data_IF_116285724084
#
_entry.id   IF_116285724084
#
_cell.length_a   1.000
_cell.length_b   1.000
_cell.length_c   1.000
_cell.angle_alpha   90.00
_cell.angle_beta   90.00
_cell.angle_gamma   90.00
#
_symmetry.space_group_name_H-M   'P 1'
#
loop_
_entity.id
_entity.type
_entity.pdbx_description
1 polymer ?
#
# COMPACT_ATOMS: atom_id res chain seq x y z
N UNK A 1 -14.65 -38.49 21.90
CA UNK A 1 -14.96 -36.84 21.80
C UNK A 1 -13.43 -36.20 21.25
N UNK A 2 -12.19 -36.58 20.88
CA UNK A 2 -11.28 -35.91 19.97
C UNK A 2 -11.61 -36.12 18.54
N UNK A 3 -12.62 -37.17 17.67
CA UNK A 3 -12.87 -37.59 16.24
C UNK A 3 -13.61 -36.16 15.83
N UNK A 4 -14.52 -36.05 16.80
CA UNK A 4 -15.77 -35.00 16.29
C UNK A 4 -15.42 -33.17 16.57
N UNK A 5 -13.79 -32.99 17.34
CA UNK A 5 -13.66 -31.71 17.50
C UNK A 5 -12.62 -31.78 15.85
N UNK A 6 -11.80 -32.73 15.07
CA UNK A 6 -11.71 -32.39 13.78
C UNK A 6 -12.92 -32.61 12.99
N UNK A 7 -13.85 -33.19 13.25
CA UNK A 7 -14.30 -32.97 12.02
C UNK A 7 -15.20 -31.96 11.64
N UNK A 8 -15.56 -31.19 13.17
CA UNK A 8 -15.89 -29.52 12.96
C UNK A 8 -15.03 -28.64 12.75
N UNK A 9 -13.89 -28.50 13.25
CA UNK A 9 -12.86 -28.31 12.14
C UNK A 9 -12.99 -28.23 10.37
N UNK A 10 -12.69 -29.20 10.13
CA UNK A 10 -12.72 -29.54 8.76
C UNK A 10 -14.32 -29.35 7.99
N UNK A 11 -15.33 -29.23 8.63
CA UNK A 11 -16.73 -28.54 8.01
C UNK A 11 -16.19 -26.71 8.17
N UNK A 12 -15.80 -26.11 9.08
CA UNK A 12 -15.75 -24.81 9.56
C UNK A 12 -14.41 -24.33 8.24
N UNK A 13 -13.70 -25.11 7.66
CA UNK A 13 -12.50 -24.69 6.81
C UNK A 13 -13.42 -24.78 5.31
N UNK A 14 -14.57 -25.66 5.04
CA UNK A 14 -15.27 -26.19 4.06
C UNK A 14 -16.19 -24.25 3.95
N UNK A 15 -16.95 -24.23 5.04
CA UNK A 15 -17.22 -22.44 5.01
C UNK A 15 -16.80 -21.33 4.33
N UNK A 16 -15.08 -21.65 4.21
CA UNK A 16 -14.20 -20.04 4.00
C UNK A 16 -14.59 -20.06 2.08
N UNK A 17 -14.22 -21.25 1.87
CA UNK A 17 -13.91 -21.62 0.45
C UNK A 17 -15.42 -20.94 -0.66
N UNK A 18 -16.49 -20.87 -0.24
CA UNK A 18 -17.36 -19.85 -0.92
C UNK A 18 -17.38 -18.47 -1.45
N UNK A 19 -16.66 -18.14 -0.38
CA UNK A 19 -16.55 -16.27 -0.10
C UNK A 19 -15.65 -15.77 -1.34
N UNK A 20 -14.94 -16.33 -2.08
CA UNK A 20 -13.91 -15.57 -2.82
C UNK A 20 -14.44 -15.13 -4.27
N UNK A 21 -15.47 -16.24 -4.79
CA UNK A 21 -15.77 -16.24 -6.31
C UNK A 21 -16.87 -14.64 -6.58
N UNK A 22 -17.87 -14.33 -5.73
CA UNK A 22 -17.94 -13.15 -5.37
C UNK A 22 -17.39 -11.52 -5.51
N UNK A 23 -16.54 -11.53 -4.33
CA UNK A 23 -15.09 -10.59 -4.57
C UNK A 23 -14.71 -10.14 -5.65
N UNK A 24 -14.36 -11.59 -6.61
CA UNK A 24 -13.74 -11.35 -7.69
C UNK A 24 -13.77 -10.75 -8.64
N UNK A 25 -15.66 -11.21 -8.64
CA UNK A 25 -16.63 -10.25 -9.45
C UNK A 25 -16.56 -8.97 -9.40
N UNK A 26 -16.78 -8.71 -8.03
CA UNK A 26 -16.85 -7.48 -7.47
C UNK A 26 -16.02 -5.99 -7.75
N UNK A 27 -14.45 -7.23 -7.73
CA UNK A 27 -13.46 -6.54 -8.18
C UNK A 27 -12.95 -5.89 -9.55
N UNK A 28 -13.48 -6.84 -10.43
CA UNK A 28 -13.86 -6.64 -11.80
C UNK A 28 -14.74 -5.54 -12.37
N UNK A 29 -15.80 -5.95 -11.60
CA UNK A 29 -17.07 -4.49 -12.00
C UNK A 29 -16.65 -3.47 -11.35
N UNK A 30 -15.69 -3.09 -10.65
CA UNK A 30 -15.29 -1.94 -9.86
C UNK A 30 -14.00 -1.76 -10.87
N UNK A 31 -13.61 -2.29 -11.78
CA UNK A 31 -12.14 -2.25 -12.35
C UNK A 31 -13.15 -1.73 -13.62
N UNK A 32 -13.64 -2.08 -13.91
CA UNK A 32 -14.35 -1.81 -15.23
C UNK A 32 -14.91 -0.42 -15.50
N UNK A 33 -15.38 -0.14 -14.11
CA UNK A 33 -16.14 1.23 -13.84
C UNK A 33 -15.36 2.25 -13.93
N UNK A 34 -13.82 2.11 -13.56
CA UNK A 34 -12.99 3.32 -13.73
C UNK A 34 -12.21 3.25 -14.80
N UNK A 35 -12.95 3.45 -15.61
CA UNK A 35 -11.95 3.91 -17.28
C UNK A 35 -11.99 5.36 -17.38
N UNK A 36 -10.99 5.93 -15.96
CA UNK A 36 -10.66 7.33 -16.37
C UNK A 36 -9.46 7.14 -17.31
N UNK A 37 -9.91 7.92 -18.51
CA UNK A 37 -9.01 7.99 -19.76
C UNK A 37 -7.73 8.84 -18.86
N UNK A 38 -7.19 8.91 -17.71
CA UNK A 38 -6.05 9.21 -17.17
C UNK A 38 -5.20 8.50 -17.35
N UNK A 39 -4.16 9.22 -18.45
CA UNK A 39 -2.64 8.65 -18.17
C UNK A 39 -1.80 8.60 -17.12
N UNK A 40 -1.42 8.08 -16.54
CA UNK A 40 -0.60 8.10 -15.37
C UNK A 40 0.56 6.94 -15.66
N UNK A 41 1.54 8.48 -15.75
CA UNK A 41 2.95 8.42 -15.87
C UNK A 41 3.82 6.75 -15.07
N UNK A 42 2.82 6.60 -14.15
CA UNK A 42 3.44 5.80 -12.83
C UNK A 42 2.07 4.97 -12.33
N UNK A 43 2.42 3.85 -11.96
CA UNK A 43 1.19 3.35 -11.27
C UNK A 43 1.24 3.01 -9.95
N UNK A 44 2.85 3.47 -9.55
CA UNK A 44 2.52 3.78 -7.89
C UNK A 44 2.43 5.18 -7.50
N UNK A 45 1.77 5.31 -6.44
CA UNK A 45 1.73 6.68 -5.51
C UNK A 45 3.50 7.12 -5.00
N UNK A 46 4.61 6.21 -5.22
CA UNK A 46 6.07 6.60 -4.75
C UNK A 46 6.85 5.74 -5.47
N UNK A 47 7.62 6.53 -6.14
CA UNK A 47 9.16 5.96 -6.28
C UNK A 47 10.27 6.14 -5.45
N UNK A 48 10.48 5.00 -5.17
CA UNK A 48 11.22 5.04 -3.89
C UNK A 48 11.59 6.02 -2.93
N UNK A 49 12.20 7.19 -2.72
CA UNK A 49 12.26 8.07 -1.79
C UNK A 49 11.16 9.59 -2.46
N UNK A 50 10.85 9.23 -3.54
CA UNK A 50 10.07 10.71 -4.16
C UNK A 50 8.53 10.02 -4.44
N UNK A 51 7.69 11.30 -4.53
CA UNK A 51 6.48 11.40 -4.99
C UNK A 51 6.44 11.16 -6.57
N UNK A 52 5.41 10.18 -7.01
CA UNK A 52 5.10 9.93 -8.48
C UNK A 52 3.93 11.41 -8.50
N UNK A 53 3.68 11.36 -9.63
CA UNK A 53 2.30 12.44 -10.38
C UNK A 53 0.88 11.62 -9.70
N UNK A 54 0.86 9.85 -9.30
CA UNK A 54 -0.14 9.43 -9.18
C UNK A 54 -0.67 9.79 -7.60
N UNK A 55 -1.79 10.07 -7.70
CA UNK A 55 -2.55 10.18 -5.99
C UNK A 55 -3.74 8.88 -5.51
N UNK A 56 -3.70 8.99 -3.96
CA UNK A 56 -4.29 8.23 -3.70
C UNK A 56 -5.86 8.76 -4.08
N UNK A 57 -6.98 7.70 -4.39
CA UNK A 57 -8.34 8.12 -4.75
C UNK A 57 -8.93 8.51 -3.68
N UNK A 58 -9.86 9.48 -3.80
CA UNK A 58 -10.81 9.80 -2.61
C UNK A 58 -11.43 8.53 -1.71
N UNK A 59 -11.92 9.32 -0.33
CA UNK A 59 -11.99 8.23 0.46
C UNK A 59 -10.83 7.02 0.44
N UNK A 60 -9.86 6.61 -0.34
CA UNK A 60 -9.20 5.33 -0.22
C UNK A 60 -7.82 6.08 1.10
N UNK A 61 -7.04 5.11 1.66
CA UNK A 61 -6.20 5.14 2.30
C UNK A 61 -5.13 4.22 2.37
N UNK A 62 -4.04 4.55 2.52
CA UNK A 62 -2.59 3.61 2.28
C UNK A 62 -1.97 3.49 3.25
N UNK A 63 -1.43 2.31 3.68
CA UNK A 63 -0.21 2.48 4.30
C UNK A 63 0.92 1.51 3.88
N UNK A 64 2.27 2.74 3.99
CA UNK A 64 3.68 2.22 3.47
C UNK A 64 3.89 2.19 4.80
N UNK A 65 5.03 0.69 4.71
CA UNK A 65 6.00 0.57 5.30
C UNK A 65 7.20 0.19 4.38
N UNK A 66 8.00 1.55 4.85
CA UNK A 66 9.68 1.61 4.41
C UNK A 66 10.65 1.24 5.39
N UNK A 67 11.47 0.33 4.68
CA UNK A 67 12.72 -0.09 5.11
C UNK A 67 13.85 -0.09 4.14
N UNK A 68 15.12 1.15 5.15
CA UNK A 68 16.03 1.42 4.47
C UNK A 68 17.19 0.76 5.49
N UNK A 69 17.55 0.10 4.47
CA UNK A 69 18.93 -0.60 4.73
C UNK A 69 20.39 0.21 5.34
N UNK A 70 21.40 -0.26 5.87
CA UNK A 70 22.61 0.47 6.02
C UNK A 70 23.37 0.13 4.65
N UNK A 71 24.52 0.86 5.12
CA UNK A 71 25.82 0.69 4.14
C UNK A 71 26.14 -1.19 4.00
N UNK A 72 26.29 -1.45 2.88
CA UNK A 72 26.86 -2.56 2.24
C UNK A 72 28.64 -2.93 2.44
N UNK A 73 29.23 -1.86 2.60
CA UNK A 73 31.00 -1.27 2.92
C UNK A 73 31.18 -2.02 4.33
N UNK A 74 30.04 -2.40 5.75
CA UNK A 74 30.33 -3.25 6.18
C UNK A 74 30.51 -4.52 6.49
N UNK A 75 30.42 -5.35 5.17
CA UNK A 75 30.15 -6.77 4.67
C UNK A 75 29.37 -7.43 5.56
N UNK A 76 30.12 -8.89 5.77
CA UNK A 76 29.66 -9.68 6.75
C UNK A 76 29.27 -9.27 7.94
N UNK A 77 29.95 -8.68 8.19
CA UNK A 77 29.99 -7.95 10.26
C UNK A 77 28.92 -7.47 10.19
N UNK A 78 28.17 -6.68 9.22
CA UNK A 78 26.56 -5.91 9.44
C UNK A 78 25.37 -6.25 8.49
N UNK A 79 25.98 -7.78 7.97
CA UNK A 79 25.02 -8.91 7.16
C UNK A 79 24.46 -7.70 6.22
N UNK A 80 25.81 -6.89 5.81
CA UNK A 80 25.36 -6.35 4.25
C UNK A 80 24.92 -4.95 4.51
N UNK A 81 24.68 -4.21 5.98
CA UNK A 81 23.69 -2.98 5.91
C UNK A 81 22.62 -4.07 6.86
N UNK A 82 21.99 -4.84 6.75
CA UNK A 82 21.10 -5.38 7.07
C UNK A 82 20.28 -5.27 8.66
N UNK A 83 21.36 -5.48 9.57
CA UNK A 83 21.29 -4.77 10.77
C UNK A 83 21.22 -3.67 11.54
N UNK A 84 21.50 -2.68 10.13
CA UNK A 84 21.12 -1.49 10.92
C UNK A 84 20.00 -0.93 9.80
N UNK A 85 18.89 -1.01 10.20
CA UNK A 85 17.52 -0.87 9.29
C UNK A 85 16.90 0.43 9.93
N UNK A 86 16.37 1.48 9.41
CA UNK A 86 15.25 2.27 9.66
C UNK A 86 14.11 1.66 9.41
N UNK A 87 12.92 2.18 10.03
CA UNK A 87 11.68 2.06 9.43
C UNK A 87 10.88 2.89 9.33
N UNK A 88 10.61 3.76 8.18
CA UNK A 88 9.38 4.86 7.39
C UNK A 88 8.24 4.40 7.71
N UNK A 89 6.89 4.51 8.86
CA UNK A 89 5.69 4.39 8.47
C UNK A 89 5.16 5.57 7.73
N UNK A 90 4.14 5.51 6.91
CA UNK A 90 3.71 6.48 6.65
C UNK A 90 2.00 6.08 5.69
N UNK A 91 1.12 6.97 6.19
CA UNK A 91 -0.32 7.11 6.38
C UNK A 91 -0.35 7.98 4.67
N UNK A 92 -1.09 7.37 4.07
CA UNK A 92 -1.67 8.02 2.91
C UNK A 92 -3.17 8.46 2.53
N UNK A 93 -3.74 9.44 2.72
CA UNK A 93 -5.40 9.31 2.75
C UNK A 93 -5.68 10.36 1.62
N UNK A 94 -6.63 10.16 0.48
CA UNK A 94 -7.28 11.01 -0.25
C UNK A 94 -8.54 11.57 0.12
N UNK A 95 -8.06 13.20 0.56
CA UNK A 95 -9.19 13.82 0.71
C UNK A 95 -10.28 14.13 -0.20
N UNK A 96 -10.12 13.78 -1.37
CA UNK A 96 -10.44 14.46 -2.95
C UNK A 96 -9.88 14.31 -4.10
N UNK A 97 -10.52 13.76 -5.44
CA UNK A 97 -9.96 13.33 -6.34
C UNK A 97 -8.56 13.81 -7.19
N UNK A 98 -8.45 15.29 -6.30
CA UNK A 98 -6.82 15.99 -6.39
C UNK A 98 -6.59 16.46 -5.58
N UNK A 99 -6.66 15.97 -3.87
CA UNK A 99 -6.14 16.35 -2.35
C UNK A 99 -5.71 14.91 -1.95
N UNK A 100 -4.51 14.66 -1.90
CA UNK A 100 -4.47 13.33 -0.86
C UNK A 100 -3.53 14.24 0.46
N UNK A 101 -3.69 13.91 1.34
CA UNK A 101 -3.03 14.23 2.95
C UNK A 101 -1.65 13.03 2.89
N UNK A 102 -0.76 13.09 3.65
CA UNK A 102 0.04 12.01 3.92
C UNK A 102 0.73 12.35 5.63
N UNK A 103 1.15 11.24 6.45
CA UNK A 103 1.24 11.59 7.31
C UNK A 103 2.79 10.19 7.91
N UNK A 104 4.00 10.98 8.14
CA UNK A 104 4.82 9.55 8.57
C UNK A 104 5.13 9.60 9.60
N UNK A 105 5.96 8.83 10.10
CA UNK A 105 7.05 8.62 11.31
C UNK A 105 8.09 7.71 10.58
N UNK A 106 9.37 7.99 11.11
CA UNK A 106 10.81 7.69 10.97
C UNK A 106 10.97 7.14 12.44
N UNK A 107 11.75 5.96 12.32
CA UNK A 107 11.87 5.27 13.69
C UNK A 107 13.35 5.31 13.92
N UNK A 108 14.15 5.90 13.35
CA UNK A 108 15.98 5.86 13.63
C UNK A 108 15.64 7.76 14.38
N UNK A 109 15.35 9.00 13.27
CA UNK A 109 15.44 9.88 14.18
C UNK A 109 13.95 10.51 14.69
N UNK A 110 12.95 9.53 14.72
CA UNK A 110 11.92 9.95 15.57
C UNK A 110 11.18 10.56 15.14
N UNK A 111 11.30 11.45 13.66
CA UNK A 111 11.03 12.48 13.25
C UNK A 111 9.51 12.32 12.66
N UNK A 112 8.62 13.28 12.43
CA UNK A 112 7.25 12.93 12.05
C UNK A 112 7.06 13.93 11.05
N UNK A 113 6.38 13.73 9.87
CA UNK A 113 6.02 14.56 8.67
C UNK A 113 4.72 14.67 8.53
N UNK A 114 4.07 15.46 7.86
CA UNK A 114 3.19 16.19 7.56
C UNK A 114 3.16 16.34 5.98
N UNK A 115 2.65 15.42 5.13
CA UNK A 115 2.62 16.43 3.70
C UNK A 115 1.06 16.23 2.72
N UNK A 116 1.32 17.25 2.14
CA UNK A 116 -0.49 17.60 1.11
C UNK A 116 0.42 17.09 -0.29
N UNK A 117 -0.62 16.64 -1.10
CA UNK A 117 -0.29 16.50 -2.69
C UNK A 117 -1.67 17.04 -2.96
N UNK A 118 -1.23 18.45 -3.71
CA UNK A 118 -2.43 18.72 -4.75
C UNK A 118 -1.71 18.70 -6.28
N UNK A 119 -3.46 17.78 -6.86
CA UNK A 119 -3.31 17.71 -9.00
C UNK A 119 -3.69 18.78 -9.05
N UNK A 120 -3.32 19.70 -10.40
CA UNK A 120 -3.26 20.78 -10.33
C UNK A 120 -3.92 20.26 -11.98
N UNK A 121 -3.42 19.95 -12.65
CA UNK A 121 -3.61 19.47 -14.02
C UNK A 121 -3.52 17.96 -14.21
N UNK A 122 -4.81 17.35 -14.90
CA UNK A 122 -4.56 16.30 -15.11
C UNK A 122 -3.98 15.72 -16.45
N UNK A 123 -3.48 14.96 -17.03
CA UNK A 123 -3.59 14.46 -18.19
C UNK A 123 -4.28 13.46 -19.27
N UNK A 124 -5.23 13.88 -20.40
CA UNK A 124 -5.83 13.06 -20.66
C UNK A 124 -5.62 12.74 -21.67
N UNK A 125 -6.12 11.62 -22.11
CA UNK A 125 -5.64 11.25 -23.83
C UNK A 125 -6.81 11.57 -24.60
N UNK A 126 -7.09 12.79 -25.63
CA UNK A 126 -7.88 12.51 -26.70
C UNK A 126 -7.90 11.31 -27.58
#
# INVERSE_FOLDING_TARGET
MKKNKILLCLLLIYSFSFSQGNLLKELESESENKTSNEISAFKAIKIVNTQSTKQASEKELYLYVSHRFGSVNGGIKTLFGLDIANTKIELLYGLSENLQIGYSRESLKKTYTLNAKYNITTQSSK
#
